data_IF_359994423937
#
_entry.id   IF_359994423937
#
_cell.length_a   1.000
_cell.length_b   1.000
_cell.length_c   1.000
_cell.angle_alpha   90.00
_cell.angle_beta   90.00
_cell.angle_gamma   90.00
#
_symmetry.space_group_name_H-M   'P 1'
#
loop_
_entity.id
_entity.type
_entity.pdbx_description
1 polymer ?
#
# COMPACT_ATOMS: atom_id res chain seq x y z
N UNK A 1 2.17 -14.93 -2.07
CA UNK A 1 0.76 -15.09 -2.72
C UNK A 1 0.12 -14.66 -2.12
N UNK A 2 -1.01 -13.73 -2.94
CA UNK A 2 -2.45 -13.15 -2.34
C UNK A 2 -3.23 -14.54 -2.43
N UNK A 3 -4.04 -14.52 -1.52
CA UNK A 3 -5.34 -15.18 -1.50
C UNK A 3 -6.56 -15.16 -1.81
N UNK A 4 -7.33 -15.87 -2.36
CA UNK A 4 -8.91 -15.45 -2.67
C UNK A 4 -9.53 -16.39 -1.84
N UNK A 5 -11.23 -16.28 -1.34
CA UNK A 5 -12.16 -17.11 -1.18
C UNK A 5 -12.96 -16.36 -1.47
N UNK A 6 -14.30 -17.10 -1.65
CA UNK A 6 -15.87 -16.60 -1.76
C UNK A 6 -16.30 -16.30 -0.68
N UNK A 7 -17.40 -15.53 -0.52
CA UNK A 7 -18.16 -15.20 0.42
C UNK A 7 -19.66 -15.54 0.36
N UNK A 8 -20.60 -16.10 1.14
CA UNK A 8 -21.56 -16.84 1.34
C UNK A 8 -22.12 -16.48 2.64
N UNK A 9 -23.41 -16.29 2.74
CA UNK A 9 -24.44 -15.97 3.56
C UNK A 9 -23.13 -15.11 4.83
N UNK A 10 -22.24 -14.28 4.53
CA UNK A 10 -21.50 -13.88 5.67
C UNK A 10 -20.76 -15.10 6.33
N UNK A 11 -20.12 -16.01 5.43
CA UNK A 11 -19.29 -16.69 5.77
C UNK A 11 -18.09 -16.76 4.54
N UNK A 12 -16.97 -17.03 5.37
CA UNK A 12 -16.00 -16.49 4.20
C UNK A 12 -15.12 -18.34 3.73
N UNK A 13 -15.63 -18.31 2.79
CA UNK A 13 -14.60 -19.93 2.18
C UNK A 13 -13.01 -20.64 2.60
N UNK A 14 -13.15 -21.27 2.31
CA UNK A 14 -11.46 -21.67 2.52
C UNK A 14 -10.53 -21.22 1.34
N UNK A 15 -9.60 -20.19 2.08
CA UNK A 15 -8.53 -18.88 1.41
C UNK A 15 -8.03 -20.70 0.33
N UNK A 16 -7.93 -19.73 -0.90
CA UNK A 16 -6.91 -20.71 -2.19
C UNK A 16 -5.93 -19.38 -2.58
N UNK A 17 -5.05 -19.97 -2.79
CA UNK A 17 -3.95 -19.38 -3.64
C UNK A 17 -4.73 -18.72 -4.75
N UNK A 18 -4.13 -17.34 -5.27
CA UNK A 18 -4.78 -17.16 -6.28
C UNK A 18 -3.63 -16.31 -7.22
N UNK A 19 -2.84 -15.13 -5.98
CA UNK A 19 -1.88 -14.71 -7.21
C UNK A 19 -0.59 -15.22 -6.26
N UNK A 20 0.38 -15.65 -7.41
CA UNK A 20 1.87 -15.83 -7.19
C UNK A 20 2.72 -14.54 -7.27
N UNK A 21 2.14 -13.68 -6.07
CA UNK A 21 2.33 -12.32 -6.15
C UNK A 21 4.39 -12.17 -6.32
N UNK A 22 5.00 -12.72 -5.36
CA UNK A 22 6.51 -12.66 -5.24
C UNK A 22 7.33 -13.40 -6.30
N UNK A 23 6.73 -14.22 -7.04
CA UNK A 23 6.83 -14.43 -8.16
C UNK A 23 6.76 -13.70 -9.48
N UNK A 24 5.29 -13.26 -9.76
CA UNK A 24 5.25 -12.45 -10.80
C UNK A 24 5.97 -10.43 -11.03
N UNK A 25 6.38 -10.24 -9.79
CA UNK A 25 6.68 -9.32 -9.06
C UNK A 25 8.10 -9.27 -9.21
N UNK A 26 8.50 -10.30 -9.36
CA UNK A 26 10.22 -10.30 -8.23
C UNK A 26 10.62 -10.12 -7.33
N UNK A 27 9.69 -9.59 -6.22
CA UNK A 27 9.54 -8.56 -5.17
C UNK A 27 8.85 -10.27 -3.85
N UNK A 28 9.59 -10.33 -2.87
CA UNK A 28 8.90 -11.66 -2.80
C UNK A 28 7.74 -11.63 -1.40
N UNK A 29 7.59 -10.27 -0.72
CA UNK A 29 7.06 -9.73 0.24
C UNK A 29 5.68 -9.04 -0.04
N UNK A 30 4.12 -10.02 -0.42
CA UNK A 30 3.03 -8.97 -0.93
C UNK A 30 2.66 -8.45 0.80
N UNK A 31 2.50 -7.11 0.84
CA UNK A 31 1.92 -6.26 1.93
C UNK A 31 0.43 -5.89 2.20
N UNK A 32 0.20 -4.77 1.18
CA UNK A 32 -0.94 -4.11 1.14
C UNK A 32 -1.78 -4.52 -0.02
N UNK A 33 -3.35 -4.65 -0.30
CA UNK A 33 -3.77 -4.39 -1.17
C UNK A 33 -5.16 -3.47 -1.33
N UNK A 34 -5.84 -2.95 -2.19
CA UNK A 34 -7.12 -2.40 -2.25
C UNK A 34 -7.73 -2.41 -4.16
N UNK A 35 -8.96 -1.80 -4.18
CA UNK A 35 -9.55 -2.15 -5.23
C UNK A 35 -9.47 -0.57 -5.69
N UNK A 36 -9.22 -0.37 -6.90
CA UNK A 36 -9.19 0.91 -7.82
C UNK A 36 -10.61 1.09 -7.49
N UNK A 37 -11.11 2.56 -7.21
CA UNK A 37 -12.55 3.13 -7.24
C UNK A 37 -12.53 3.29 -8.61
N UNK A 38 -11.83 3.34 -9.55
CA UNK A 38 -12.66 4.25 -11.07
C UNK A 38 -13.68 3.11 -11.69
N UNK A 39 -14.96 3.62 -11.70
CA UNK A 39 -15.90 2.96 -12.61
C UNK A 39 -15.15 2.33 -13.72
N UNK A 40 -15.86 0.83 -13.96
CA UNK A 40 -15.45 -0.27 -14.89
C UNK A 40 -13.60 -0.64 -15.29
N UNK A 41 -12.60 -0.20 -14.23
CA UNK A 41 -11.47 -0.64 -14.09
C UNK A 41 -11.34 -1.81 -13.25
N UNK A 42 -11.85 -1.74 -11.72
CA UNK A 42 -11.97 -2.72 -10.95
C UNK A 42 -10.33 -3.06 -10.74
N UNK A 43 -9.24 -2.83 -11.52
CA UNK A 43 -8.12 -3.30 -10.47
C UNK A 43 -7.79 -3.86 -9.20
N UNK A 44 -7.46 -5.00 -8.91
CA UNK A 44 -6.68 -5.16 -7.56
C UNK A 44 -5.39 -4.60 -7.44
N UNK A 45 -5.29 -3.44 -6.81
CA UNK A 45 -4.12 -3.18 -6.78
C UNK A 45 -2.99 -2.96 -5.24
N UNK A 46 -1.97 -3.42 -5.55
CA UNK A 46 -1.36 -4.24 -4.47
C UNK A 46 0.22 -3.27 -4.85
N UNK A 47 0.82 -3.48 -3.20
CA UNK A 47 2.30 -3.65 -3.11
C UNK A 47 3.18 -4.87 -2.76
N UNK A 48 4.27 -5.17 -3.01
CA UNK A 48 5.24 -6.17 -2.45
C UNK A 48 6.92 -5.48 -2.18
N UNK A 49 7.09 -5.55 -1.07
CA UNK A 49 8.19 -5.06 -0.37
C UNK A 49 9.33 -5.90 -0.57
N UNK A 50 10.81 -5.53 -1.11
CA UNK A 50 11.99 -6.52 -0.80
C UNK A 50 12.14 -7.09 1.01
N UNK A 51 13.37 -7.73 1.05
CA UNK A 51 13.69 -7.85 2.84
C UNK A 51 13.82 -6.54 3.65
N UNK A 52 13.63 -6.65 4.66
CA UNK A 52 13.97 -5.70 5.61
C UNK A 52 15.47 -5.14 5.13
N UNK A 53 15.34 -4.21 5.18
CA UNK A 53 17.10 -2.81 4.95
C UNK A 53 16.93 -1.52 4.84
N UNK A 54 17.53 -1.19 3.74
CA UNK A 54 17.70 0.33 3.37
C UNK A 54 17.53 0.63 2.11
N UNK A 55 16.81 -0.85 1.37
CA UNK A 55 16.73 -0.52 -0.41
C UNK A 55 15.38 -0.50 -0.19
N UNK A 56 15.08 0.92 -1.50
CA UNK A 56 13.94 1.38 -1.86
C UNK A 56 13.50 0.85 -2.98
N UNK A 57 13.08 -0.30 -2.70
CA UNK A 57 12.75 -1.71 -3.58
C UNK A 57 10.89 -1.83 -3.67
N UNK A 58 10.30 -0.89 -3.28
CA UNK A 58 8.88 -1.25 -3.16
C UNK A 58 8.29 -1.15 -4.39
N UNK A 59 7.75 -2.24 -5.31
CA UNK A 59 6.91 -2.31 -6.45
C UNK A 59 4.95 -2.01 -6.27
N UNK A 60 4.63 -0.82 -6.73
CA UNK A 60 2.82 -1.09 -7.02
C UNK A 60 3.05 -1.46 -8.59
N UNK A 61 1.75 -2.78 -8.21
CA UNK A 61 1.15 -3.55 -8.89
C UNK A 61 -0.94 -3.44 -9.52
N UNK A 62 -0.71 -3.73 -10.21
CA UNK A 62 -2.52 -3.72 -10.83
C UNK A 62 -2.39 -4.95 -11.57
N UNK A 63 -3.52 -5.71 -10.62
CA UNK A 63 -3.28 -7.61 -11.15
C UNK A 63 -5.07 -7.25 -11.73
N UNK A 64 -5.15 -8.08 -12.50
CA UNK A 64 -7.07 -8.48 -13.13
C UNK A 64 -7.49 -8.89 -11.65
N UNK A 65 -8.32 -8.23 -11.60
CA UNK A 65 -9.70 -9.34 -10.32
C UNK A 65 -9.64 -10.66 -10.88
N UNK A 66 -9.74 -10.96 -11.90
CA UNK A 66 -10.76 -12.27 -12.85
C UNK A 66 -9.15 -13.20 -12.66
N UNK A 67 -8.18 -12.54 -13.54
CA UNK A 67 -7.19 -13.50 -13.60
C UNK A 67 -5.86 -14.02 -12.87
N UNK A 68 -5.67 -12.87 -12.23
CA UNK A 68 -4.55 -12.79 -11.28
C UNK A 68 -3.52 -12.33 -11.74
N UNK A 69 -3.53 -11.63 -13.47
CA UNK A 69 -2.16 -11.75 -14.31
C UNK A 69 -2.12 -9.88 -13.88
N UNK A 70 -0.93 -9.10 -14.33
CA UNK A 70 -0.13 -8.30 -13.79
C UNK A 70 -0.51 -7.53 -14.96
N UNK A 71 -0.87 -6.02 -15.01
CA UNK A 71 -1.93 -5.38 -16.24
C UNK A 71 -0.54 -4.34 -15.86
N UNK A 72 -0.18 -3.63 -14.81
CA UNK A 72 1.03 -2.77 -14.59
C UNK A 72 1.85 -3.01 -13.50
N UNK A 73 3.10 -2.66 -13.03
CA UNK A 73 3.69 -2.55 -12.19
C UNK A 73 4.56 -1.37 -12.12
N UNK A 74 5.03 -0.75 -11.33
CA UNK A 74 5.28 0.89 -11.00
C UNK A 74 6.57 0.30 -10.01
N UNK A 75 7.85 0.50 -10.11
CA UNK A 75 9.12 1.28 -9.49
C UNK A 75 8.14 2.27 -7.99
N UNK A 76 8.27 2.34 -7.29
CA UNK A 76 7.91 3.43 -6.22
C UNK A 76 9.16 4.15 -5.63
N UNK A 77 10.27 3.52 -5.41
CA UNK A 77 11.47 4.06 -5.02
C UNK A 77 11.55 4.86 -3.31
N UNK A 78 10.10 3.75 -2.74
CA UNK A 78 10.42 3.74 -1.52
C UNK A 78 11.20 2.61 -0.67
N UNK A 79 11.17 2.82 0.69
CA UNK A 79 11.66 1.14 1.73
C UNK A 79 10.42 0.38 1.04
N UNK A 80 9.58 0.30 2.16
CA UNK A 80 8.65 -1.07 2.53
C UNK A 80 7.11 -0.36 3.05
N UNK A 81 6.48 -0.49 1.47
CA UNK A 81 5.11 0.73 1.92
C UNK A 81 4.50 -0.82 1.93
N UNK A 82 3.61 -0.78 3.37
CA UNK A 82 2.87 -1.48 4.20
C UNK A 82 1.26 -1.60 4.27
N UNK A 83 0.96 -0.31 3.36
CA UNK A 83 -0.63 -0.03 3.13
C UNK A 83 -0.81 0.96 2.59
N UNK A 84 -2.19 0.96 1.44
CA UNK A 84 -2.50 1.67 0.37
C UNK A 84 -3.64 1.81 0.74
N UNK A 85 -4.31 3.07 0.42
CA UNK A 85 -5.20 3.41 0.57
C UNK A 85 -6.24 4.65 -0.69
N UNK A 86 -6.94 4.76 -1.44
CA UNK A 86 -7.76 5.52 -1.91
C UNK A 86 -8.56 6.85 -1.69
N UNK A 87 -8.23 8.21 -1.67
CA UNK A 87 -9.12 9.11 -0.90
C UNK A 87 -10.14 9.02 -1.63
N UNK A 88 -11.32 9.65 -1.40
CA UNK A 88 -12.34 9.85 -1.81
C UNK A 88 -12.03 10.79 -3.00
N UNK A 89 -11.73 11.28 -3.38
CA UNK A 89 -11.12 11.94 -4.57
C UNK A 89 -10.67 11.13 -5.78
N UNK A 90 -10.17 9.62 -5.25
CA UNK A 90 -9.27 9.22 -6.19
C UNK A 90 -7.97 9.47 -6.06
N UNK A 91 -7.10 10.03 -5.48
CA UNK A 91 -5.92 9.68 -5.40
C UNK A 91 -5.36 8.61 -4.66
N UNK A 92 -4.15 7.54 -5.06
CA UNK A 92 -3.63 7.12 -3.84
C UNK A 92 -3.02 7.35 -3.30
N UNK A 93 -3.01 6.89 -1.78
CA UNK A 93 -1.67 7.32 -1.06
C UNK A 93 -1.14 6.07 -0.03
N UNK A 94 -0.19 6.06 0.43
CA UNK A 94 0.99 4.70 0.70
C UNK A 94 1.16 4.99 2.19
N UNK A 95 1.84 3.88 2.39
CA UNK A 95 2.50 4.18 4.17
C UNK A 95 4.15 3.46 4.08
N UNK A 96 4.87 4.12 4.13
CA UNK A 96 6.11 3.77 3.96
C UNK A 96 6.83 3.69 5.37
N UNK A 97 7.15 1.93 5.39
CA UNK A 97 7.89 1.82 6.65
C UNK A 97 9.13 2.06 6.31
N UNK A 98 10.02 2.53 6.94
CA UNK A 98 11.36 2.58 7.23
C UNK A 98 12.26 1.69 8.03
N UNK A 99 12.63 0.65 8.36
CA UNK A 99 13.09 0.04 9.40
C UNK A 99 14.55 0.41 9.95
N UNK A 100 15.67 0.79 9.56
CA UNK A 100 16.79 1.60 9.98
C UNK A 100 17.12 2.86 10.20
N UNK A 101 15.48 3.80 9.30
CA UNK A 101 15.77 4.95 9.43
C UNK A 101 14.40 5.67 9.43
N UNK A 102 13.33 5.51 10.55
CA UNK A 102 12.23 5.48 10.75
C UNK A 102 11.55 6.94 10.57
N UNK A 103 12.34 8.08 10.28
CA UNK A 103 11.98 9.00 10.50
C UNK A 103 12.09 9.60 8.76
N UNK A 104 12.63 8.69 7.60
CA UNK A 104 12.69 8.48 6.40
C UNK A 104 11.40 8.10 5.49
N UNK A 105 10.64 7.58 6.58
CA UNK A 105 9.06 6.73 6.28
C UNK A 105 8.39 8.19 6.24
N UNK A 106 6.84 7.75 6.15
CA UNK A 106 5.70 7.99 6.38
C UNK A 106 4.55 8.20 5.21
N UNK A 107 3.94 8.97 5.01
CA UNK A 107 2.93 9.00 4.09
C UNK A 107 2.71 10.03 2.95
N UNK A 108 2.54 8.91 1.73
CA UNK A 108 2.89 9.14 0.59
C UNK A 108 1.71 9.54 -0.18
N UNK A 109 1.60 10.55 -1.04
CA UNK A 109 0.41 10.28 -2.68
C UNK A 109 1.06 10.15 -3.80
N UNK A 110 0.68 9.09 -4.47
CA UNK A 110 1.19 8.54 -5.21
C UNK A 110 0.83 8.63 -6.60
N UNK A 111 1.31 9.80 -6.96
CA UNK A 111 0.92 10.61 -8.34
C UNK A 111 1.31 9.61 -9.69
N UNK A 112 0.65 9.80 -10.66
CA UNK A 112 0.69 9.79 -11.52
C UNK A 112 1.92 10.24 -12.58
N UNK A 113 2.76 9.68 -13.35
CA UNK A 113 3.80 10.39 -14.26
C UNK A 113 4.34 9.76 -15.58
N UNK A 114 4.91 10.27 -16.38
CA UNK A 114 5.49 10.07 -17.38
C UNK A 114 7.47 10.22 -17.20
N UNK A 115 7.81 8.87 -17.64
CA UNK A 115 9.45 9.24 -17.91
C UNK A 115 9.89 8.31 -19.56
N UNK A 116 10.36 9.15 -19.95
CA UNK A 116 10.35 8.63 -21.21
C UNK A 116 9.62 8.35 -22.18
N UNK A 117 7.84 8.76 -22.30
CA UNK A 117 7.19 8.80 -22.80
C UNK A 117 6.12 7.37 -22.15
N UNK A 118 6.95 6.72 -20.77
CA UNK A 118 6.24 5.35 -20.88
C UNK A 118 5.41 5.94 -19.17
N UNK A 119 4.67 4.83 -18.98
CA UNK A 119 3.98 5.28 -17.72
C UNK A 119 4.86 4.79 -16.03
N UNK A 120 4.96 6.25 -14.98
CA UNK A 120 5.48 5.72 -14.27
C UNK A 120 4.95 6.44 -12.55
N UNK A 121 5.36 6.10 -11.72
CA UNK A 121 4.80 7.17 -10.29
C UNK A 121 6.11 7.88 -9.99
N UNK A 122 4.87 8.84 -9.20
CA UNK A 122 6.00 9.87 -8.28
C UNK A 122 5.56 9.71 -7.14
N UNK A 123 6.04 9.27 -5.84
CA UNK A 123 5.12 9.37 -4.30
C UNK A 123 6.19 11.32 -4.13
N UNK A 124 4.76 11.33 -3.42
CA UNK A 124 5.07 12.81 -2.67
C UNK A 124 4.62 12.69 -1.38
N UNK A 125 5.58 13.07 -0.52
CA UNK A 125 6.00 13.18 0.85
C UNK A 125 4.64 13.82 1.55
N UNK A 126 3.38 13.57 2.32
CA UNK A 126 2.62 14.05 2.62
C UNK A 126 2.16 14.43 4.32
N UNK A 127 3.15 13.52 5.20
CA UNK A 127 3.23 13.15 5.87
C UNK A 127 4.43 12.63 6.88
N UNK A 128 5.30 13.31 7.33
CA UNK A 128 6.07 12.21 8.17
C UNK A 128 5.29 11.68 9.49
N UNK A 129 5.31 10.20 9.61
CA UNK A 129 5.20 9.62 10.37
C UNK A 129 6.24 8.13 10.60
N UNK A 130 6.43 8.46 11.50
CA UNK A 130 7.08 6.80 11.58
C UNK A 130 7.29 5.56 11.85
N UNK A 131 7.23 5.04 10.96
CA UNK A 131 6.65 3.41 11.21
C UNK A 131 5.43 3.06 11.00
N UNK A 132 4.85 4.29 9.80
CA UNK A 132 3.20 4.08 9.83
C UNK A 132 3.08 2.57 9.33
N UNK A 133 2.21 1.87 9.46
CA UNK A 133 1.65 0.86 9.11
C UNK A 133 0.30 0.61 8.91
N UNK A 134 -0.84 1.63 8.77
CA UNK A 134 -1.99 1.33 8.06
C UNK A 134 -2.47 2.67 7.87
N UNK A 135 -3.63 3.32 7.25
CA UNK A 135 -3.94 4.74 6.53
C UNK A 135 -5.19 4.06 5.93
N UNK A 136 -6.36 4.88 6.18
CA UNK A 136 -7.59 5.11 5.35
C UNK A 136 -8.55 6.13 5.44
N UNK A 137 -9.05 6.67 4.54
CA UNK A 137 -10.07 7.85 4.66
C UNK A 137 -11.47 7.50 5.22
N UNK A 138 -11.81 8.31 5.60
CA UNK A 138 -13.07 8.83 5.59
C UNK A 138 -13.74 9.13 5.05
N UNK A 139 -15.03 9.33 4.71
CA UNK A 139 -16.10 9.59 3.94
C UNK A 139 -16.10 11.28 3.79
N UNK A 140 -15.45 12.06 4.72
CA UNK A 140 -15.35 13.89 4.98
C UNK A 140 -13.45 13.75 4.07
N UNK A 141 -13.76 12.66 3.74
CA UNK A 141 -11.96 12.73 3.60
C UNK A 141 -10.72 13.16 4.32
N UNK A 142 -11.00 13.17 5.76
CA UNK A 142 -10.47 12.53 6.93
C UNK A 142 -9.25 11.46 6.58
N UNK A 143 -8.07 11.67 6.79
CA UNK A 143 -7.37 10.52 6.82
C UNK A 143 -6.76 9.92 8.28
N UNK A 144 -6.72 9.24 8.50
CA UNK A 144 -5.71 8.81 9.77
C UNK A 144 -4.78 7.77 9.22
N UNK A 145 -4.00 7.34 10.36
CA UNK A 145 -2.98 6.75 9.61
C UNK A 145 -2.72 5.89 11.20
N UNK A 146 -1.95 4.81 11.40
CA UNK A 146 -0.99 4.08 13.02
C UNK A 146 0.28 4.27 12.11
N UNK A 147 0.51 4.28 13.17
CA UNK A 147 2.06 4.51 13.65
C UNK A 147 2.77 3.02 14.44
N UNK A 148 3.87 2.33 14.38
CA UNK A 148 4.58 1.12 15.15
C UNK A 148 5.13 1.94 16.00
N UNK A 149 4.46 1.81 17.27
CA UNK A 149 5.89 2.48 18.65
C UNK A 149 6.71 2.01 18.50
N UNK A 150 7.57 3.01 19.32
CA UNK A 150 9.14 2.31 20.25
C UNK A 150 8.84 2.03 21.84
N UNK A 151 7.46 1.64 22.04
CA UNK A 151 7.28 1.45 23.38
C UNK A 151 7.72 -0.10 23.95
N UNK A 152 7.61 -0.49 24.53
CA UNK A 152 7.70 -2.40 25.25
C UNK A 152 6.59 -2.87 25.75
N UNK A 153 6.49 -4.14 25.87
CA UNK A 153 4.95 -4.71 26.40
C UNK A 153 4.15 -3.86 27.66
N UNK A 154 5.06 -3.23 28.41
CA UNK A 154 4.30 -2.18 29.28
C UNK A 154 4.24 -1.31 29.44
N UNK A 155 4.74 -0.77 28.35
CA UNK A 155 4.36 1.04 27.69
C UNK A 155 4.27 0.84 26.38
N UNK A 156 3.11 0.43 25.86
CA UNK A 156 3.01 0.46 24.28
C UNK A 156 2.88 1.81 23.88
N UNK A 157 3.47 2.08 22.56
CA UNK A 157 3.68 3.59 22.77
C UNK A 157 3.04 4.01 20.45
N UNK A 158 1.88 2.83 20.41
CA UNK A 158 1.64 2.79 19.02
C UNK A 158 0.89 3.78 18.82
N UNK A 159 0.54 4.55 18.06
CA UNK A 159 -0.18 6.09 17.56
C UNK A 159 -1.61 5.77 16.42
N UNK A 160 -2.46 6.45 17.07
CA UNK A 160 -3.67 6.65 15.66
C UNK A 160 -3.75 8.14 15.51
N UNK A 161 -3.03 8.08 14.06
CA UNK A 161 -2.92 10.01 13.94
C UNK A 161 -3.69 10.65 12.93
N UNK A 162 -4.45 11.15 13.23
CA UNK A 162 -5.21 12.20 12.20
C UNK A 162 -4.26 13.51 11.49
N UNK A 163 -4.47 13.13 10.07
CA UNK A 163 -3.57 13.76 9.35
C UNK A 163 -4.62 14.75 8.96
N UNK A 164 -4.39 16.20 8.66
CA UNK A 164 -5.24 17.23 7.92
C UNK A 164 -4.68 17.55 6.86
N UNK A 165 -5.19 17.97 5.85
CA UNK A 165 -4.95 18.50 4.90
C UNK A 165 -6.14 18.36 3.61
N UNK A 166 -5.74 18.82 2.31
CA UNK A 166 -6.89 18.84 0.99
C UNK A 166 -6.01 17.33 0.02
N UNK A 167 -6.94 16.52 0.21
CA UNK A 167 -6.34 15.39 0.01
C UNK A 167 -7.67 14.52 -1.65
#
# INVERSE_FOLDING_TARGET
WILKASVDANRLAGLQPFIESGRLTGVTGPTALVVNPKPGYGYLVGTNMGPPGDDRDSVLVFYSPYSGRIALQLKLELYDVVALAYSPSGNLYAADFAWRRPEEGGIYRIDQTLVDGRQACQPVKIAEIRRPTGLAFTDDATMWATSFGEGDDQQPHGELIRVRGEF
#
